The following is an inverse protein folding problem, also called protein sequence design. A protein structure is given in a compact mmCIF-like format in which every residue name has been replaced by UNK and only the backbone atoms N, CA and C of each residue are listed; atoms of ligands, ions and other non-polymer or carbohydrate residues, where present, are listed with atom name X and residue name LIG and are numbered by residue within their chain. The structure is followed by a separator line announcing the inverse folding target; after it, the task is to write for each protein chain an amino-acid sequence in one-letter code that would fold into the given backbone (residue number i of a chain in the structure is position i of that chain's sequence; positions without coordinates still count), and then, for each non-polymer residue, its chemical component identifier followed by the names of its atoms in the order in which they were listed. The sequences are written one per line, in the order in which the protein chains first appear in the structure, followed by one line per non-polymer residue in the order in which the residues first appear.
data_IF_893523037437
#
_entry.id   IF_893523037437
#
_cell.length_a   1.000
_cell.length_b   1.000
_cell.length_c   1.000
_cell.angle_alpha   90.00
_cell.angle_beta   90.00
_cell.angle_gamma   90.00
#
_symmetry.space_group_name_H-M   'P 1'
#
loop_
_entity.id
_entity.type
_entity.pdbx_description
1 polymer ?
#
# COMPACT_ATOMS: atom_id res chain seq x y z
N UNK A 1 15.04 -30.05 4.24
CA UNK A 1 15.35 -28.53 3.84
C UNK A 1 15.38 -27.85 3.08
N UNK A 2 13.97 -27.52 2.91
CA UNK A 2 13.67 -26.61 1.67
C UNK A 2 11.91 -26.37 1.54
N UNK A 3 11.05 -25.79 1.72
CA UNK A 3 9.60 -25.53 1.78
C UNK A 3 9.18 -24.09 2.01
N UNK A 4 9.84 -23.70 2.74
CA UNK A 4 9.70 -22.17 2.96
C UNK A 4 9.62 -20.71 2.82
N UNK A 5 10.46 -20.54 1.63
CA UNK A 5 11.13 -19.49 0.74
C UNK A 5 10.22 -19.10 -0.47
N UNK A 6 9.04 -19.79 -0.28
CA UNK A 6 7.81 -19.22 -1.33
C UNK A 6 6.87 -18.45 -1.00
N UNK A 7 6.73 -18.66 0.10
CA UNK A 7 5.49 -17.75 0.59
C UNK A 7 5.34 -16.49 1.29
N UNK A 8 6.57 -15.36 0.62
CA UNK A 8 6.61 -14.20 1.12
C UNK A 8 7.22 -13.14 -0.38
N UNK A 9 6.80 -13.58 -1.68
CA UNK A 9 6.01 -12.82 -2.97
C UNK A 9 5.29 -12.15 -2.39
N UNK A 10 5.06 -11.23 -1.08
CA UNK A 10 3.72 -10.27 -1.30
C UNK A 10 3.11 -9.65 -2.60
N UNK A 11 1.92 -10.65 -3.17
CA UNK A 11 1.50 -10.50 -4.35
C UNK A 11 0.93 -8.92 -4.58
N UNK A 12 2.19 -8.44 -4.91
CA UNK A 12 1.68 -6.89 -5.30
C UNK A 12 1.15 -6.49 -6.69
N UNK A 13 -0.58 -6.23 -6.37
CA UNK A 13 -0.97 -5.94 -7.86
C UNK A 13 -0.69 -5.10 -8.57
N UNK A 14 -1.09 -4.67 -9.42
CA UNK A 14 -0.77 -4.13 -10.55
C UNK A 14 -0.92 -2.41 -9.87
N UNK A 15 -0.44 -1.57 -10.06
CA UNK A 15 -0.70 0.02 -8.91
C UNK A 15 -1.58 0.09 -10.25
N UNK A 16 -3.01 0.54 -9.97
CA UNK A 16 -3.95 1.16 -10.52
C UNK A 16 -3.93 2.58 -10.31
N UNK A 17 -4.03 3.17 -11.99
CA UNK A 17 -3.89 4.39 -12.22
C UNK A 17 -4.83 4.90 -11.88
N UNK A 18 -4.73 5.49 -10.79
CA UNK A 18 -5.87 6.35 -10.22
C UNK A 18 -4.89 8.09 -9.86
N UNK A 19 -6.19 9.09 -9.99
CA UNK A 19 -5.89 10.31 -10.39
C UNK A 19 -5.86 11.12 -8.98
N UNK A 20 -4.75 11.68 -8.90
CA UNK A 20 -4.21 12.78 -7.10
C UNK A 20 -5.71 13.01 -6.77
N UNK A 21 -7.06 13.58 -7.29
CA UNK A 21 -8.25 13.69 -6.64
C UNK A 21 -8.67 12.39 -5.96
N UNK A 22 -8.58 11.52 -6.96
CA UNK A 22 -9.47 9.65 -6.51
C UNK A 22 -8.51 8.87 -5.54
N UNK A 23 -7.50 9.77 -5.21
CA UNK A 23 -6.11 8.85 -4.21
C UNK A 23 -6.78 9.53 -2.89
N UNK A 24 -6.72 11.01 -3.02
CA UNK A 24 -7.21 11.45 -1.61
C UNK A 24 -8.82 11.14 -1.00
N UNK A 25 -9.71 10.98 -2.67
CA UNK A 25 -10.93 10.29 -1.84
C UNK A 25 -11.13 9.01 -1.64
N UNK A 26 -10.33 8.19 -2.35
CA UNK A 26 -9.91 6.91 -1.67
C UNK A 26 -9.30 6.65 -0.41
N UNK A 27 -8.40 7.95 0.29
CA UNK A 27 -7.75 7.58 1.34
C UNK A 27 -8.51 7.97 2.76
N UNK A 28 -9.48 9.29 2.18
CA UNK A 28 -10.79 9.53 3.19
C UNK A 28 -12.09 8.51 3.78
N UNK A 29 -12.13 8.03 2.67
CA UNK A 29 -13.32 6.56 2.82
C UNK A 29 -12.76 5.35 3.51
N UNK A 30 -11.75 4.91 2.72
CA UNK A 30 -11.10 3.71 2.95
C UNK A 30 -9.76 3.86 4.30
N UNK A 31 -8.71 4.97 4.30
CA UNK A 31 -8.07 4.15 5.32
C UNK A 31 -7.83 5.57 6.60
N UNK A 32 -8.30 5.09 7.46
CA UNK A 32 -8.25 5.33 8.92
C UNK A 32 -6.69 6.48 9.41
N UNK A 33 -5.97 5.53 8.71
CA UNK A 33 -4.15 6.00 9.53
C UNK A 33 -3.42 5.93 8.04
N UNK A 34 -2.66 7.48 7.94
CA UNK A 34 -1.48 7.27 6.64
C UNK A 34 -0.35 7.91 7.89
N UNK A 35 0.85 7.46 7.83
CA UNK A 35 2.08 7.32 8.96
C UNK A 35 3.46 7.43 7.45
N UNK A 36 3.68 8.76 7.37
CA UNK A 36 4.32 9.44 6.87
C UNK A 36 6.40 8.65 7.34
N UNK A 37 6.91 7.79 7.04
CA UNK A 37 8.02 7.84 7.44
C UNK A 37 9.06 8.73 6.57
N UNK A 38 10.13 9.63 7.55
CA UNK A 38 11.09 10.30 7.21
C UNK A 38 12.30 8.88 6.39
N UNK A 39 12.47 9.23 5.53
CA UNK A 39 13.81 8.81 4.94
C UNK A 39 15.10 9.36 5.89
N UNK A 40 15.95 7.87 6.08
CA UNK A 40 17.15 8.20 6.75
C UNK A 40 18.32 7.60 6.17
N UNK A 41 19.71 7.59 6.37
CA UNK A 41 20.61 6.66 5.17
C UNK A 41 20.88 5.43 6.23
N UNK A 42 19.90 4.79 7.21
CA UNK A 42 19.77 3.41 6.73
C UNK A 42 17.91 2.78 6.27
N UNK A 43 17.43 3.90 6.21
CA UNK A 43 15.98 3.57 5.55
C UNK A 43 15.03 3.89 4.11
N UNK A 44 15.10 3.49 3.64
CA UNK A 44 14.08 4.38 2.43
C UNK A 44 12.87 5.04 2.42
N UNK A 45 12.61 4.90 3.90
CA UNK A 45 10.90 5.94 4.31
C UNK A 45 10.09 6.04 3.64
N UNK A 46 9.04 6.74 3.29
CA UNK A 46 8.24 6.19 2.35
C UNK A 46 6.70 6.36 3.03
N UNK A 47 5.58 6.13 2.81
CA UNK A 47 3.96 6.02 3.01
C UNK A 47 3.76 4.97 3.48
N UNK A 48 3.52 4.74 4.76
CA UNK A 48 2.54 3.50 5.30
C UNK A 48 1.04 4.16 5.75
N UNK A 49 0.03 3.20 4.40
CA UNK A 49 -1.29 3.01 5.06
C UNK A 49 -1.75 2.11 5.55
N UNK A 50 -2.68 2.48 7.02
CA UNK A 50 -3.35 1.61 7.70
C UNK A 50 -5.07 1.51 6.71
N UNK A 51 -5.57 0.86 6.09
CA UNK A 51 -6.96 1.08 5.46
C UNK A 51 -7.82 0.09 6.09
N UNK A 52 -9.08 0.02 6.24
CA UNK A 52 -9.88 -1.36 7.06
C UNK A 52 -9.20 -2.94 6.87
N UNK A 53 -9.02 -3.81 6.16
CA UNK A 53 -8.28 -4.92 5.89
C UNK A 53 -7.04 -4.97 5.23
N UNK A 54 -6.35 -3.60 4.95
CA UNK A 54 -5.65 -3.75 4.46
C UNK A 54 -3.99 -2.67 4.56
N UNK A 55 -3.24 -2.88 4.96
CA UNK A 55 -1.99 -2.29 5.07
C UNK A 55 -0.86 -2.49 4.01
N UNK A 56 -0.56 -1.12 3.71
CA UNK A 56 -0.21 -0.81 2.41
C UNK A 56 1.43 -0.02 3.20
N UNK A 57 2.63 -0.13 2.23
CA UNK A 57 3.47 0.89 2.37
C UNK A 57 4.25 0.78 0.99
N UNK A 58 4.58 2.29 0.86
CA UNK A 58 5.20 2.43 -0.64
C UNK A 58 6.27 3.70 -0.36
N UNK A 59 7.27 4.05 -1.21
CA UNK A 59 7.74 4.99 -1.49
C UNK A 59 7.47 6.94 -1.63
N UNK A 60 5.71 6.93 -1.98
CA UNK A 60 5.46 7.64 -2.37
C UNK A 60 4.04 7.42 -2.06
N UNK A 61 3.09 8.65 -1.09
CA UNK A 61 1.76 8.22 -1.63
C UNK A 61 1.24 7.35 -2.05
N UNK A 62 1.15 8.58 -3.47
CA UNK A 62 0.26 7.44 -4.33
C UNK A 62 0.81 5.53 -4.49
N UNK A 63 1.97 5.63 -4.72
CA UNK A 63 2.19 4.06 -4.57
C UNK A 63 1.57 2.91 -3.76
N UNK A 64 1.58 3.87 -2.31
CA UNK A 64 0.76 3.07 -1.39
C UNK A 64 -0.62 2.96 -1.50
N UNK A 65 -1.16 4.06 -1.77
CA UNK A 65 -2.64 4.20 -2.22
C UNK A 65 -2.58 3.04 -3.36
N UNK A 66 -2.60 2.84 -4.51
CA UNK A 66 -2.74 2.13 -5.37
C UNK A 66 -2.22 0.46 -5.22
N UNK A 67 -1.49 0.49 -4.32
CA UNK A 67 -1.47 -1.05 -3.78
C UNK A 67 -2.50 -0.98 -2.88
N UNK A 68 -2.50 -0.31 -1.98
CA UNK A 68 -3.86 -0.83 -1.11
C UNK A 68 -5.03 -0.59 -1.83
N UNK A 69 -6.04 0.12 -2.60
CA UNK A 69 -6.84 -0.26 -3.45
C UNK A 69 -6.66 -1.42 -4.37
N UNK A 70 -5.23 -1.59 -4.82
CA UNK A 70 -5.67 -2.90 -5.77
C UNK A 70 -6.10 -4.31 -4.61
N UNK A 71 -5.05 -4.24 -3.80
CA UNK A 71 -5.36 -5.41 -2.41
C UNK A 71 -6.87 -5.25 -2.23
N UNK A 72 -7.48 -4.20 -2.02
CA UNK A 72 -8.59 -4.31 -1.85
C UNK A 72 -9.81 -4.30 -2.58
N UNK A 73 -9.53 -4.29 -3.85
CA UNK A 73 -10.03 -4.71 -5.29
C UNK A 73 -9.94 -6.36 -5.06
N UNK A 74 -8.81 -7.03 -4.86
CA UNK A 74 -9.12 -8.31 -5.05
C UNK A 74 -9.40 -9.13 -3.55
N UNK A 75 -9.88 -8.56 -2.66
CA UNK A 75 -10.27 -8.70 -1.54
C UNK A 75 -12.17 -9.18 -1.44
N UNK A 76 -12.41 -7.83 -2.31
CA UNK A 76 -13.93 -7.80 -2.59
C UNK A 76 -14.44 -8.35 -3.64
N UNK A 77 -13.40 -8.95 -4.33
CA UNK A 77 -13.77 -9.89 -5.58
C UNK A 77 -14.06 -11.16 -5.34
#
# INVERSE_FOLDING_TARGET
MGRWAELWTEHRPAPLNLTDTEILDWLGEYCDQAVYTRPTSEYSGGFTLYCDEVKSSGPTLREAVCLAAAKLDEINE
#
